data_IF_612325415744
#
_entry.id   IF_612325415744
#
_cell.length_a   1.000
_cell.length_b   1.000
_cell.length_c   1.000
_cell.angle_alpha   90.00
_cell.angle_beta   90.00
_cell.angle_gamma   90.00
#
_symmetry.space_group_name_H-M   'P 1'
#
loop_
_entity.id
_entity.type
_entity.pdbx_description
1 polymer ?
#
# COMPACT_ATOMS: atom_id res chain seq x y z
N UNK A 1 -8.56 25.07 10.24
CA UNK A 1 -7.82 23.74 10.19
C UNK A 1 -7.26 23.24 10.67
N UNK A 2 -6.41 22.20 10.93
CA UNK A 2 -5.65 21.47 11.99
C UNK A 2 -4.51 20.61 11.46
N UNK A 3 -3.39 20.85 11.81
CA UNK A 3 -1.89 19.80 11.07
C UNK A 3 -2.90 18.66 11.22
N UNK A 4 -3.33 17.71 11.33
CA UNK A 4 -3.72 16.09 11.45
C UNK A 4 -4.48 16.05 10.17
N UNK A 5 -5.79 17.34 10.44
CA UNK A 5 -6.84 16.66 9.78
C UNK A 5 -6.03 17.46 7.87
N UNK A 6 -5.21 18.15 7.81
CA UNK A 6 -4.51 18.35 6.64
C UNK A 6 -3.22 17.01 6.30
N UNK A 7 -2.44 16.76 7.34
CA UNK A 7 -1.84 15.61 7.22
C UNK A 7 -2.58 14.83 6.30
N UNK A 8 -4.06 14.29 7.29
CA UNK A 8 -4.49 13.01 6.79
C UNK A 8 -5.40 13.29 5.55
N UNK A 9 -5.55 14.13 5.18
CA UNK A 9 -6.21 15.22 3.15
C UNK A 9 -5.18 14.21 2.65
N UNK A 10 -3.94 14.45 2.82
CA UNK A 10 -2.90 14.82 2.05
C UNK A 10 -2.62 13.39 1.88
N UNK A 11 -2.21 12.61 2.90
CA UNK A 11 -2.63 11.20 3.50
C UNK A 11 -3.47 10.37 2.30
N UNK A 12 -4.75 10.55 2.37
CA UNK A 12 -5.94 10.29 1.33
C UNK A 12 -5.66 10.47 0.09
N UNK A 13 -5.16 11.46 -0.53
CA UNK A 13 -4.72 11.52 -1.96
C UNK A 13 -3.19 11.07 -2.34
N UNK A 14 -2.91 10.25 -1.31
CA UNK A 14 -1.51 9.85 -1.87
C UNK A 14 0.00 10.68 -1.99
N UNK A 15 -0.10 11.83 -1.23
CA UNK A 15 0.66 13.02 -1.60
C UNK A 15 1.65 12.40 -0.25
N UNK A 16 3.27 12.87 -0.45
CA UNK A 16 4.47 12.44 0.33
C UNK A 16 4.38 13.90 1.76
N UNK A 17 3.88 15.06 1.14
CA UNK A 17 3.97 16.38 1.71
C UNK A 17 2.53 16.79 2.20
N UNK A 18 2.49 17.68 3.36
CA UNK A 18 1.26 18.47 3.34
C UNK A 18 1.93 19.72 4.04
N UNK A 19 1.62 20.87 3.65
CA UNK A 19 1.82 22.33 3.56
C UNK A 19 0.56 22.98 4.10
N UNK A 20 0.58 24.07 4.91
CA UNK A 20 -0.11 24.55 5.84
C UNK A 20 0.11 26.04 5.63
N UNK A 21 -0.61 26.75 5.39
CA UNK A 21 -0.57 28.31 5.02
C UNK A 21 -1.66 29.30 5.97
N UNK A 22 -1.18 30.80 6.41
CA UNK A 22 -2.50 30.93 7.26
C UNK A 22 -3.50 30.43 7.83
N UNK A 23 -2.88 29.55 9.09
CA UNK A 23 -3.68 28.87 9.66
C UNK A 23 -5.60 27.76 8.98
N UNK A 24 -5.00 28.38 7.85
CA UNK A 24 -6.51 27.88 6.95
C UNK A 24 -6.57 26.97 5.73
N UNK A 25 -5.43 27.46 5.22
CA UNK A 25 -5.19 27.00 3.76
C UNK A 25 -4.06 25.54 4.20
N UNK A 26 -4.54 24.19 3.28
CA UNK A 26 -4.36 22.88 3.57
C UNK A 26 -3.77 22.96 1.71
N UNK A 27 -2.52 22.38 1.54
CA UNK A 27 -1.69 22.06 0.06
C UNK A 27 -1.04 21.15 0.11
N UNK A 28 -0.95 20.34 -0.62
CA UNK A 28 0.04 18.89 -0.80
C UNK A 28 0.52 18.50 -1.66
N UNK A 29 1.72 18.09 -1.60
CA UNK A 29 3.06 17.87 -2.33
C UNK A 29 3.60 16.86 -2.66
N UNK A 30 4.35 16.34 -3.93
CA UNK A 30 4.92 15.02 -3.75
C UNK A 30 6.55 15.62 -3.61
N UNK A 31 6.46 16.53 -3.95
CA UNK A 31 7.69 17.10 -3.67
C UNK A 31 7.99 18.50 -3.53
N UNK A 32 8.94 19.10 -2.55
CA UNK A 32 9.07 20.89 -2.63
C UNK A 32 10.32 21.36 -2.51
N UNK A 33 10.52 22.78 -2.84
CA UNK A 33 12.27 23.59 -2.75
C UNK A 33 12.64 23.46 -1.57
N UNK A 34 13.34 23.09 -1.15
CA UNK A 34 14.41 23.13 -0.57
C UNK A 34 15.31 24.65 -0.27
N UNK A 35 15.33 25.34 -1.46
CA UNK A 35 15.98 26.31 -1.53
C UNK A 35 15.66 27.18 -0.92
N UNK A 36 14.19 27.15 -0.62
CA UNK A 36 13.51 28.39 -0.01
C UNK A 36 12.99 28.16 1.20
N UNK A 37 13.95 27.74 2.01
CA UNK A 37 13.53 27.31 3.98
C UNK A 37 14.09 28.90 4.68
N UNK A 38 12.75 29.64 4.69
CA UNK A 38 13.11 30.38 5.77
C UNK A 38 12.77 30.04 7.37
N UNK A 39 12.94 31.11 8.05
CA UNK A 39 13.24 30.88 9.56
C UNK A 39 11.35 30.36 10.27
N UNK A 40 12.03 29.70 11.38
CA UNK A 40 10.28 29.11 11.79
C UNK A 40 9.80 30.33 12.60
N UNK A 41 10.17 31.59 12.84
CA UNK A 41 9.44 32.47 13.50
C UNK A 41 8.38 33.37 12.23
N UNK A 42 8.26 32.85 10.89
CA UNK A 42 7.42 33.67 9.65
C UNK A 42 6.59 32.08 9.96
N UNK A 43 6.81 31.41 10.79
CA UNK A 43 5.76 30.46 10.53
C UNK A 43 4.94 30.47 11.70
N UNK A 44 4.79 31.44 12.26
CA UNK A 44 4.02 31.89 13.58
C UNK A 44 2.66 31.98 13.78
N UNK A 45 1.98 31.30 12.74
CA UNK A 45 0.31 31.76 12.94
C UNK A 45 -0.46 30.21 12.99
N UNK A 46 -0.92 30.45 14.59
CA UNK A 46 -1.94 29.31 15.11
C UNK A 46 -3.14 28.81 14.11
N UNK A 47 -3.28 27.33 14.35
CA UNK A 47 -4.33 27.07 13.21
C UNK A 47 -5.88 26.52 14.11
N UNK A 48 -6.81 27.21 12.68
CA UNK A 48 -8.05 27.71 13.35
C UNK A 48 -8.89 26.79 13.74
N UNK A 49 -8.06 25.41 13.88
CA UNK A 49 -9.12 24.30 14.41
C UNK A 49 -8.33 24.08 15.93
N UNK A 50 -7.00 24.53 15.99
CA UNK A 50 -6.56 24.32 16.99
C UNK A 50 -5.05 25.26 17.57
N UNK A 51 -5.32 26.29 18.68
CA UNK A 51 -4.80 27.24 18.83
C UNK A 51 -3.27 27.09 19.19
N UNK A 52 -2.98 25.61 19.56
CA UNK A 52 -2.08 24.98 20.79
C UNK A 52 -0.56 24.47 18.88
N UNK A 53 -1.34 24.34 17.86
CA UNK A 53 -0.43 24.25 16.78
C UNK A 53 -0.49 25.03 15.85
N UNK A 54 0.72 24.87 15.24
CA UNK A 54 1.28 25.58 14.25
C UNK A 54 0.80 25.56 12.69
N UNK A 55 0.23 26.52 12.04
CA UNK A 55 -0.08 26.50 10.84
C UNK A 55 -0.03 27.79 9.52
N UNK A 56 1.85 27.35 9.59
CA UNK A 56 2.25 28.40 8.65
C UNK A 56 2.72 29.82 8.60
N UNK A 57 2.38 30.52 8.45
CA UNK A 57 1.94 31.85 8.29
C UNK A 57 1.77 33.04 7.06
N UNK A 58 1.43 34.03 6.99
CA UNK A 58 1.19 34.91 5.90
C UNK A 58 2.63 34.73 4.42
N UNK A 59 1.76 34.12 3.49
CA UNK A 59 3.06 33.68 2.26
C UNK A 59 3.53 32.88 2.82
N UNK A 60 3.57 32.03 3.99
CA UNK A 60 4.57 30.89 4.34
C UNK A 60 4.13 29.41 4.61
N UNK A 61 4.78 28.76 4.45
CA UNK A 61 4.27 27.35 4.66
C UNK A 61 5.19 26.04 5.68
N UNK A 62 4.46 26.01 6.23
CA UNK A 62 4.91 24.77 7.53
C UNK A 62 4.72 23.16 6.31
N UNK A 63 5.77 22.89 6.49
CA UNK A 63 5.93 21.71 5.53
C UNK A 63 5.85 20.70 6.65
N UNK A 64 5.36 19.48 6.68
CA UNK A 64 5.03 18.21 7.25
C UNK A 64 5.40 17.07 6.76
N UNK A 65 6.03 16.16 6.97
CA UNK A 65 5.94 14.45 6.18
C UNK A 65 4.43 14.14 6.28
N UNK A 66 4.17 13.18 5.43
CA UNK A 66 2.88 12.76 5.29
C UNK A 66 3.38 11.26 5.48
N UNK A 67 3.36 10.77 6.62
CA UNK A 67 3.06 9.30 6.44
C UNK A 67 2.66 8.42 5.53
N UNK A 68 3.25 7.84 4.20
CA UNK A 68 2.90 7.01 3.06
C UNK A 68 2.30 5.55 3.98
N UNK A 69 1.01 5.54 4.04
CA UNK A 69 0.25 4.53 3.93
C UNK A 69 0.59 4.16 2.78
N UNK A 70 0.94 3.38 2.49
CA UNK A 70 1.84 2.46 1.25
C UNK A 70 0.30 1.69 1.17
N UNK A 71 -1.23 2.31 0.95
CA UNK A 71 -1.73 1.28 0.63
C UNK A 71 -1.95 0.16 -0.34
N UNK A 72 -1.81 -0.87 0.19
CA UNK A 72 -1.34 -2.32 -0.49
C UNK A 72 -2.57 -2.49 -1.61
N UNK A 73 -1.75 -2.27 -2.76
CA UNK A 73 -2.95 -2.35 -3.61
C UNK A 73 -4.43 -3.29 -3.67
N UNK A 74 -5.49 -2.29 -3.46
CA UNK A 74 -6.56 -2.99 -2.46
C UNK A 74 -6.67 -4.08 -1.89
N UNK A 75 -5.75 -4.78 -1.11
CA UNK A 75 -5.18 -5.61 -0.58
C UNK A 75 -6.08 -6.91 -1.11
N UNK A 76 -5.67 -7.97 -2.30
CA UNK A 76 -5.60 -9.04 -3.00
C UNK A 76 -6.55 -9.94 -1.70
N UNK A 77 -7.27 -9.85 -1.08
CA UNK A 77 -8.07 -10.91 -0.12
C UNK A 77 -8.99 -11.61 -1.19
N UNK A 78 -8.65 -12.40 -2.22
CA UNK A 78 -8.72 -13.69 -3.06
C UNK A 78 -7.97 -14.04 -3.73
N UNK A 79 -7.17 -14.92 -3.25
CA UNK A 79 -7.91 -16.49 -3.18
C UNK A 79 -7.16 -17.32 -2.05
N UNK A 80 -6.92 -16.98 -0.76
CA UNK A 80 -6.24 -17.60 0.28
C UNK A 80 -7.21 -18.62 0.42
N UNK A 81 -8.80 -18.14 0.56
CA UNK A 81 -10.02 -18.32 0.97
C UNK A 81 -10.32 -19.55 -0.47
N UNK A 82 -9.92 -19.46 -1.29
CA UNK A 82 -10.76 -20.26 -2.66
C UNK A 82 -9.60 -21.17 -2.72
N UNK A 83 -8.45 -21.49 -2.43
CA UNK A 83 -7.53 -22.35 -2.39
C UNK A 83 -7.86 -23.67 -1.15
N UNK A 84 -8.35 -23.53 -0.37
CA UNK A 84 -9.18 -24.74 0.48
C UNK A 84 -10.33 -25.10 -0.23
N UNK A 85 -11.51 -24.39 -0.08
CA UNK A 85 -12.75 -25.01 -0.67
C UNK A 85 -12.17 -25.63 -2.22
N UNK A 86 -11.28 -25.01 -3.26
CA UNK A 86 -10.89 -25.86 -4.70
C UNK A 86 -9.82 -27.04 -3.87
N UNK A 87 -9.35 -27.52 -3.22
CA UNK A 87 -8.75 -28.67 -2.75
C UNK A 87 -9.28 -29.19 -2.27
N UNK A 88 -10.64 -28.62 -1.42
CA UNK A 88 -11.20 -29.91 -1.14
C UNK A 88 -12.52 -30.54 -1.68
N UNK A 89 -12.78 -29.55 -2.90
CA UNK A 89 -13.96 -30.13 -3.89
C UNK A 89 -13.45 -30.82 -5.05
N UNK A 90 -11.81 -30.59 -5.30
CA UNK A 90 -10.73 -31.47 -6.14
C UNK A 90 -10.79 -33.03 -5.29
N UNK A 91 -10.02 -33.16 -4.43
CA UNK A 91 -9.82 -33.36 -3.56
C UNK A 91 -11.29 -34.78 -2.88
N UNK A 92 -12.40 -34.58 -3.00
CA UNK A 92 -13.75 -35.06 -2.72
C UNK A 92 -14.28 -35.64 -4.20
N UNK A 93 -13.70 -35.02 -5.55
CA UNK A 93 -13.70 -35.60 -6.51
C UNK A 93 -12.73 -36.63 -7.14
N UNK A 94 -11.65 -36.52 -6.49
CA UNK A 94 -10.17 -37.54 -6.91
C UNK A 94 -10.75 -38.70 -5.60
N UNK A 95 -11.57 -38.67 -4.79
CA UNK A 95 -11.90 -40.20 -3.87
C UNK A 95 -13.08 -40.38 -4.22
N UNK A 96 -13.79 -39.77 -5.03
CA UNK A 96 -14.89 -40.56 -5.86
C UNK A 96 -14.64 -41.00 -6.89
N UNK A 97 -13.44 -40.15 -7.16
CA UNK A 97 -13.16 -41.47 -9.00
C UNK A 97 -11.84 -42.30 -8.47
N UNK A 98 -11.46 -42.08 -7.52
CA UNK A 98 -9.98 -43.12 -7.01
C UNK A 98 -10.93 -44.66 -6.76
N UNK A 99 -11.91 -44.38 -5.71
CA UNK A 99 -12.90 -45.54 -5.91
C UNK A 99 -13.47 -46.48 -6.94
N UNK A 100 -13.03 -45.82 -8.16
CA UNK A 100 -13.76 -46.04 -9.67
C UNK A 100 -12.67 -46.38 -10.22
N UNK A 101 -11.89 -45.83 -10.39
CA UNK A 101 -9.79 -46.03 -10.80
C UNK A 101 -9.07 -46.94 -10.02
N UNK A 102 -9.56 -47.32 -9.07
CA UNK A 102 -8.24 -48.49 -8.62
C UNK A 102 -7.98 -49.71 -8.79
N UNK A 103 -9.20 -50.17 -9.59
CA UNK A 103 -9.59 -51.33 -10.03
C UNK A 103 -8.65 -51.52 -11.40
N UNK A 104 -8.26 -50.32 -12.01
CA UNK A 104 -7.56 -50.34 -13.61
C UNK A 104 -5.92 -49.70 -13.20
N UNK A 105 -5.74 -49.05 -12.60
CA UNK A 105 -4.54 -48.21 -12.51
C UNK A 105 -3.64 -48.51 -11.68
N UNK A 106 -3.15 -49.90 -11.16
CA UNK A 106 -2.28 -50.43 -10.51
C UNK A 106 -0.95 -51.07 -12.21
N UNK A 107 -1.00 -50.52 -13.06
CA UNK A 107 -0.39 -51.52 -14.14
C UNK A 107 0.44 -50.82 -14.94
N UNK A 108 0.68 -49.85 -15.00
CA UNK A 108 1.74 -48.93 -15.70
C UNK A 108 2.58 -47.89 -15.00
N UNK A 109 3.17 -48.00 -14.42
CA UNK A 109 4.97 -48.01 -15.05
C UNK A 109 5.44 -46.92 -15.33
N UNK A 110 6.70 -46.53 -14.27
CA UNK A 110 7.65 -45.47 -14.57
C UNK A 110 8.14 -45.39 -15.71
N UNK A 111 8.95 -44.31 -16.31
CA UNK A 111 9.31 -43.49 -15.35
C UNK A 111 9.01 -41.84 -16.53
N UNK A 112 10.05 -40.38 -16.60
CA UNK A 112 11.24 -40.14 -15.80
C UNK A 112 11.51 -38.60 -15.80
N UNK A 113 12.35 -37.93 -14.86
CA UNK A 113 12.48 -36.16 -15.14
C UNK A 113 13.23 -35.46 -15.83
N UNK A 114 12.94 -34.78 -16.03
CA UNK A 114 13.28 -33.26 -16.73
C UNK A 114 15.07 -33.42 -17.06
N UNK A 115 14.93 -32.42 -18.47
CA UNK A 115 16.27 -31.70 -18.74
C UNK A 115 15.69 -30.13 -18.66
N UNK A 116 16.14 -29.32 -18.53
CA UNK A 116 17.28 -29.16 -18.52
C UNK A 116 18.01 -27.35 -18.01
N UNK A 117 18.92 -26.61 -17.31
CA UNK A 117 19.35 -25.74 -17.18
C UNK A 117 19.27 -24.44 -17.95
N UNK A 118 18.74 -23.44 -17.35
CA UNK A 118 19.10 -21.81 -18.21
C UNK A 118 20.77 -21.41 -18.04
N UNK A 119 20.47 -21.09 -19.22
CA UNK A 119 22.08 -20.37 -19.34
C UNK A 119 21.34 -19.09 -19.82
N UNK A 120 22.32 -18.03 -18.90
CA UNK A 120 22.08 -16.36 -19.35
C UNK A 120 23.45 -15.95 -19.28
N UNK A 121 23.78 -14.62 -19.90
CA UNK A 121 24.68 -14.36 -20.83
C UNK A 121 25.78 -13.73 -19.69
N UNK A 122 26.80 -13.93 -20.01
CA UNK A 122 28.05 -11.95 -20.14
C UNK A 122 28.61 -12.47 -21.27
#
# INVERSE_FOLDING_TARGET
MTVDKCIDFCRQNNFAYAGLEIGTRCSCANNYDHINQISSDQCSTSCVGNNQQICGGPLTLSVYSVPTENKPPLQIIFPCVIGGVILSVIAWIIYKYDRLIFSCCRKLMSPKPHLEPVEQPT
#
